data_IF_740157038185
#
_entry.id   IF_740157038185
#
_cell.length_a   1.000
_cell.length_b   1.000
_cell.length_c   1.000
_cell.angle_alpha   90.00
_cell.angle_beta   90.00
_cell.angle_gamma   90.00
#
_symmetry.space_group_name_H-M   'P 1'
#
loop_
_entity.id
_entity.type
_entity.pdbx_description
1 polymer ?
#
# COMPACT_ATOMS: atom_id res chain seq x y z
N UNK A 1 -7.00 -12.23 2.88
CA UNK A 1 -8.08 -11.71 1.89
C UNK A 1 -8.23 -12.46 0.95
N UNK A 2 -9.35 -12.35 0.08
CA UNK A 2 -9.60 -13.36 -1.06
C UNK A 2 -10.02 -12.64 -2.15
N UNK A 3 -9.31 -11.21 -2.44
CA UNK A 3 -8.71 -10.82 -4.01
C UNK A 3 -7.82 -10.03 -3.13
N UNK A 4 -6.59 -10.21 -4.31
CA UNK A 4 -4.84 -9.53 -3.96
C UNK A 4 -4.68 -8.61 -5.05
N UNK A 5 -5.51 -8.88 -5.93
CA UNK A 5 -5.14 -7.41 -7.37
C UNK A 5 -6.53 -6.58 -7.92
N UNK A 6 -5.81 -5.46 -7.60
CA UNK A 6 -7.01 -4.28 -7.68
C UNK A 6 -6.18 -3.22 -8.66
N UNK A 7 -7.15 -2.86 -9.09
CA UNK A 7 -7.05 -1.44 -10.20
C UNK A 7 -7.27 -0.10 -9.05
N UNK A 8 -6.27 0.64 -9.72
CA UNK A 8 -6.36 2.10 -8.71
C UNK A 8 -5.96 3.01 -9.79
N UNK A 9 -6.52 4.19 -9.41
CA UNK A 9 -5.98 5.01 -10.82
C UNK A 9 -4.25 6.03 -10.10
N UNK A 10 -3.63 6.17 -11.00
CA UNK A 10 -2.52 6.10 -10.85
C UNK A 10 -2.23 7.60 -10.07
N UNK A 11 -2.89 8.98 -10.00
CA UNK A 11 -3.21 10.01 -9.40
C UNK A 11 -3.21 9.95 -7.82
N UNK A 12 -3.84 9.11 -7.41
CA UNK A 12 -4.18 8.91 -6.28
C UNK A 12 -3.16 9.20 -5.23
N UNK A 13 -2.73 9.16 -3.85
CA UNK A 13 -1.89 9.01 -3.29
C UNK A 13 -1.86 7.71 -2.11
N UNK A 14 -0.63 7.45 -2.04
CA UNK A 14 -0.27 6.50 -1.44
C UNK A 14 -1.35 6.47 -0.35
N UNK A 15 -1.39 7.77 0.87
CA UNK A 15 -2.77 7.47 1.96
C UNK A 15 -4.04 6.75 1.47
N UNK A 16 -4.40 7.59 0.02
CA UNK A 16 -5.64 6.08 -0.30
C UNK A 16 -5.25 4.80 -0.46
N UNK A 17 -4.43 4.04 -0.60
CA UNK A 17 -4.32 2.44 -0.47
C UNK A 17 -4.14 2.38 0.93
N UNK A 18 -3.76 2.72 1.73
CA UNK A 18 -3.30 2.84 3.52
C UNK A 18 -5.15 3.17 3.72
N UNK A 19 -5.97 3.78 3.40
CA UNK A 19 -7.47 3.89 3.78
C UNK A 19 -8.17 2.96 3.04
N UNK A 20 -8.12 2.58 1.67
CA UNK A 20 -8.72 1.43 0.94
C UNK A 20 -8.25 0.01 1.97
N UNK A 21 -7.07 -0.37 2.23
CA UNK A 21 -6.74 -1.62 2.89
C UNK A 21 -7.31 -1.93 4.35
N UNK A 22 -7.39 -0.96 5.46
CA UNK A 22 -8.09 -0.91 6.35
C UNK A 22 -9.50 -0.78 6.66
N UNK A 23 -9.94 -0.43 5.52
CA UNK A 23 -11.75 -0.77 5.13
C UNK A 23 -11.70 -2.03 4.85
N UNK A 24 -10.28 -2.44 4.02
CA UNK A 24 -10.98 -3.87 3.38
C UNK A 24 -10.46 -5.25 3.97
N UNK A 25 -9.66 -4.61 5.07
CA UNK A 25 -9.27 -5.22 6.50
C UNK A 25 -9.67 -5.42 7.55
N UNK A 26 -11.11 -4.45 7.42
CA UNK A 26 -11.90 -4.08 8.87
C UNK A 26 -10.98 -3.90 10.05
N UNK A 27 -10.06 -3.26 10.04
CA UNK A 27 -9.08 -2.46 11.43
C UNK A 27 -9.69 -1.20 11.67
N UNK A 28 -9.85 -1.55 13.05
CA UNK A 28 -10.11 -0.34 14.13
C UNK A 28 -8.73 0.40 13.71
N UNK A 29 -9.76 1.93 13.93
CA UNK A 29 -8.46 3.27 14.04
C UNK A 29 -7.23 3.08 14.58
N UNK A 30 -7.76 2.17 16.14
CA UNK A 30 -6.31 2.35 16.97
C UNK A 30 -5.73 0.90 16.54
N UNK A 31 -5.73 -0.03 16.02
CA UNK A 31 -5.10 -1.00 15.27
C UNK A 31 -4.01 -0.29 14.51
N UNK A 32 -2.51 -0.12 14.72
CA UNK A 32 -1.58 0.23 13.85
C UNK A 32 -1.66 -1.41 12.32
N UNK A 33 -1.63 -0.26 11.07
CA UNK A 33 -1.46 -0.99 10.31
C UNK A 33 -0.25 -0.22 9.04
N UNK A 34 0.91 -1.18 8.98
CA UNK A 34 2.01 -0.06 8.13
C UNK A 34 2.61 -1.47 7.06
N UNK A 35 2.25 -0.39 6.00
CA UNK A 35 2.47 -0.66 4.13
C UNK A 35 3.65 -0.47 3.69
N UNK A 36 4.52 -1.28 2.68
CA UNK A 36 5.68 -1.22 2.44
C UNK A 36 5.27 -1.63 0.66
N UNK A 37 6.10 -0.88 0.38
CA UNK A 37 6.31 -1.45 -1.21
C UNK A 37 7.65 -2.78 -1.36
N UNK A 38 6.92 -3.64 -1.98
CA UNK A 38 8.10 -4.98 -2.38
C UNK A 38 8.70 -5.43 -1.11
N UNK A 39 7.88 -4.91 0.18
CA UNK A 39 8.51 -5.76 1.37
C UNK A 39 9.83 -5.02 1.54
N UNK A 40 10.10 -3.71 1.33
CA UNK A 40 11.66 -3.31 1.72
C UNK A 40 11.44 -1.94 2.08
N UNK A 41 10.09 -1.08 2.00
CA UNK A 41 10.17 0.48 2.26
C UNK A 41 8.58 1.01 2.37
N UNK A 42 8.64 1.75 3.66
CA UNK A 42 6.99 2.37 3.60
C UNK A 42 7.40 3.88 2.47
N UNK A 43 6.29 4.20 1.88
CA UNK A 43 6.70 5.06 0.85
C UNK A 43 6.10 6.37 1.60
N UNK A 44 6.36 7.86 1.03
CA UNK A 44 5.53 8.72 1.96
C UNK A 44 3.61 8.65 1.70
N UNK A 45 3.35 9.26 2.20
CA UNK A 45 1.78 8.94 2.31
C UNK A 45 1.28 10.27 0.92
N UNK A 46 2.23 11.00 0.72
CA UNK A 46 1.67 12.10 -0.70
C UNK A 46 2.18 11.23 -1.63
N UNK A 47 3.25 10.71 -1.65
CA UNK A 47 3.75 10.12 -2.96
C UNK A 47 2.37 9.65 -3.96
N UNK A 48 2.26 9.62 -5.24
CA UNK A 48 1.30 9.37 -5.97
C UNK A 48 1.82 7.34 -6.75
N UNK A 49 0.69 6.71 -6.65
CA UNK A 49 0.91 5.67 -6.69
C UNK A 49 1.57 5.33 -8.13
N UNK A 50 1.15 6.65 -9.43
CA UNK A 50 1.62 6.57 -10.63
C UNK A 50 3.34 6.78 -10.65
N UNK A 51 4.13 7.41 -9.49
CA UNK A 51 5.09 7.71 -9.12
C UNK A 51 6.04 6.08 -8.67
N UNK A 52 5.38 5.81 -8.14
CA UNK A 52 5.49 4.39 -7.19
C UNK A 52 5.80 3.39 -8.47
N UNK A 53 4.36 3.02 -8.87
CA UNK A 53 4.66 1.78 -10.10
C UNK A 53 6.08 2.29 -11.16
N UNK A 54 5.89 3.57 -11.72
CA UNK A 54 6.52 3.85 -12.43
C UNK A 54 8.53 3.27 -12.07
N UNK A 55 8.47 3.71 -10.72
CA UNK A 55 9.58 3.40 -9.91
C UNK A 55 9.92 2.01 -9.76
N UNK A 56 9.23 1.33 -8.51
CA UNK A 56 8.91 0.34 -8.22
C UNK A 56 7.85 -0.96 -8.80
N UNK A 57 7.43 -0.71 -9.85
CA UNK A 57 6.56 -1.84 -10.12
C UNK A 57 7.45 -3.11 -10.61
N UNK A 58 6.63 -4.51 -10.18
CA UNK A 58 7.50 -6.30 -10.64
C UNK A 58 5.99 -6.83 -11.95
N UNK A 59 6.49 -6.87 -12.77
CA UNK A 59 5.59 -7.79 -13.93
C UNK A 59 4.32 -7.00 -13.64
N UNK A 60 4.22 -5.32 -14.11
CA UNK A 60 3.41 -4.76 -14.18
C UNK A 60 2.01 -4.75 -13.10
N UNK A 61 2.71 -4.81 -12.19
CA UNK A 61 1.89 -4.72 -10.78
C UNK A 61 2.95 -3.64 -9.82
N UNK A 62 2.27 -3.06 -8.88
CA UNK A 62 2.44 -2.40 -7.36
C UNK A 62 2.89 -2.98 -6.61
N UNK A 63 3.63 -3.96 -5.49
CA UNK A 63 3.43 -4.63 -4.96
C UNK A 63 3.26 -4.03 -3.68
N UNK A 64 2.10 -4.28 -3.07
CA UNK A 64 1.89 -3.54 -1.53
C UNK A 64 1.67 -4.93 -0.22
N UNK A 65 2.63 -4.93 0.70
CA UNK A 65 2.54 -5.34 1.61
C UNK A 65 2.33 -4.88 2.72
N UNK A 66 1.74 -5.42 3.83
CA UNK A 66 1.21 -4.71 5.21
C UNK A 66 1.50 -5.54 6.16
N UNK A 67 1.77 -5.30 7.54
CA UNK A 67 1.37 -5.92 8.51
C UNK A 67 1.16 -4.88 9.74
N UNK A 68 0.78 -5.51 10.86
CA UNK A 68 0.43 -4.82 12.30
C UNK A 68 1.28 -4.53 13.02
N UNK A 69 2.59 -4.95 12.65
CA UNK A 69 3.63 -4.97 13.46
C UNK A 69 4.71 -3.84 12.30
N UNK A 70 5.80 -2.67 12.73
CA UNK A 70 6.71 -2.62 12.39
C UNK A 70 7.59 -3.56 11.36
N UNK A 71 7.83 -3.64 10.27
CA UNK A 71 8.90 -5.16 9.40
C UNK A 71 9.67 -4.33 8.58
N UNK A 72 9.80 -3.39 8.35
CA UNK A 72 10.95 -3.05 7.46
C UNK A 72 10.97 -1.31 8.09
N UNK A 73 11.82 -0.94 7.16
CA UNK A 73 12.91 0.38 7.79
C UNK A 73 13.63 0.78 7.26
#
# INVERSE_FOLDING_TARGET
MKRNDFQIAAYNPFAAVVQFLRKELGCVPSEPLHLYINASFAPSPDETLGNLFRAYSTQDHLIVNYSTTPAWG
#
